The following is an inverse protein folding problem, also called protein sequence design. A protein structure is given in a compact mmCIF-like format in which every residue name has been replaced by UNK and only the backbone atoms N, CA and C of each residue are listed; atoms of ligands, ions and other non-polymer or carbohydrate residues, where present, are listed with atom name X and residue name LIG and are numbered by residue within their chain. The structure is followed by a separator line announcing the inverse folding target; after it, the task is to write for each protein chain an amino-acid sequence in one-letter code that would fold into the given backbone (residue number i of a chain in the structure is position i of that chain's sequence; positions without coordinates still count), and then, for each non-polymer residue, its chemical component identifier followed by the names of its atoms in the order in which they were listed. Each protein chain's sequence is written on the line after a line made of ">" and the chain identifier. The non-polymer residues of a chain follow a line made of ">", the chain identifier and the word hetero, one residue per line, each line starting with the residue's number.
data_IF_778770596287
#
_entry.id   IF_778770596287
#
_cell.length_a   1.000
_cell.length_b   1.000
_cell.length_c   1.000
_cell.angle_alpha   90.00
_cell.angle_beta   90.00
_cell.angle_gamma   90.00
#
_symmetry.space_group_name_H-M   'P 1'
#
loop_
_entity.id
_entity.type
_entity.pdbx_description
1 polymer ?
#
# COMPACT_ATOMS: atom_id res chain seq x y z
N UNK A 1 -4.02 -11.73 22.33
CA UNK A 1 -3.89 -12.80 21.55
C UNK A 1 -3.84 -12.74 20.02
N UNK A 2 -3.91 -11.57 19.22
CA UNK A 2 -4.04 -11.18 17.59
C UNK A 2 -2.39 -11.49 16.80
N UNK A 3 -1.72 -10.48 17.90
CA UNK A 3 0.30 -10.08 17.15
C UNK A 3 0.89 -11.32 16.79
N UNK A 4 0.96 -12.63 17.90
CA UNK A 4 1.43 -13.74 18.04
C UNK A 4 0.90 -14.70 16.55
N UNK A 5 -0.47 -14.88 16.34
CA UNK A 5 -0.79 -15.91 15.46
C UNK A 5 -1.06 -15.15 13.78
N UNK A 6 -0.80 -13.61 13.97
CA UNK A 6 -0.37 -12.98 12.42
C UNK A 6 0.94 -13.13 12.03
N UNK A 7 1.94 -12.87 13.20
CA UNK A 7 3.42 -13.61 12.75
C UNK A 7 4.32 -14.42 12.29
N UNK A 8 3.52 -15.75 13.16
CA UNK A 8 3.60 -16.84 12.65
C UNK A 8 3.29 -17.25 11.44
N UNK A 9 1.92 -16.95 10.74
CA UNK A 9 1.17 -16.74 9.45
C UNK A 9 2.08 -16.31 8.51
N UNK A 10 2.46 -15.39 8.69
CA UNK A 10 3.55 -14.41 7.96
C UNK A 10 4.73 -14.57 7.42
N UNK A 11 5.53 -15.40 8.73
CA UNK A 11 6.83 -16.28 8.41
C UNK A 11 6.50 -17.57 7.45
N UNK A 12 5.57 -18.16 7.76
CA UNK A 12 4.76 -19.03 6.84
C UNK A 12 4.81 -18.84 5.58
N UNK A 13 3.73 -18.33 5.40
CA UNK A 13 3.89 -17.28 3.97
C UNK A 13 5.20 -17.05 3.30
N UNK A 14 6.33 -16.06 3.89
CA UNK A 14 7.20 -16.05 3.36
C UNK A 14 8.05 -17.24 3.09
N UNK A 15 7.74 -18.16 4.19
CA UNK A 15 8.81 -19.69 3.87
C UNK A 15 8.11 -19.85 2.12
N UNK A 16 7.05 -20.30 2.96
CA UNK A 16 6.38 -20.68 0.93
C UNK A 16 6.31 -19.95 -0.54
N UNK A 17 6.36 -18.09 -0.22
CA UNK A 17 6.94 -17.98 -1.13
C UNK A 17 8.80 -17.81 -1.81
N UNK A 18 9.80 -18.10 -0.28
CA UNK A 18 10.82 -18.44 -0.55
C UNK A 18 10.92 -19.73 -1.52
N UNK A 19 10.57 -20.85 -1.00
CA UNK A 19 10.65 -21.96 -1.72
C UNK A 19 10.25 -22.07 -3.41
N UNK A 20 8.81 -21.29 -3.46
CA UNK A 20 7.87 -21.21 -4.89
C UNK A 20 9.26 -20.50 -5.62
N UNK A 21 9.82 -19.67 -4.92
CA UNK A 21 11.10 -18.38 -5.89
C UNK A 21 12.34 -18.99 -5.91
N UNK A 22 12.98 -20.21 -5.24
CA UNK A 22 13.77 -20.82 -5.24
C UNK A 22 14.18 -22.08 -5.97
N UNK A 23 12.81 -22.86 -6.22
CA UNK A 23 12.91 -24.06 -6.90
C UNK A 23 11.91 -23.89 -7.71
N UNK A 24 10.86 -22.83 -8.00
CA UNK A 24 10.23 -23.08 -9.77
C UNK A 24 10.99 -21.91 -10.75
N UNK A 25 10.91 -22.32 -11.99
CA UNK A 25 10.78 -21.75 -12.81
C UNK A 25 9.94 -20.49 -12.99
N UNK A 26 10.16 -19.26 -13.28
CA UNK A 26 9.24 -18.12 -13.90
C UNK A 26 8.22 -18.87 -14.31
N UNK A 27 8.03 -19.38 -15.26
CA UNK A 27 6.86 -19.94 -16.01
C UNK A 27 6.23 -21.26 -15.35
N UNK A 28 7.11 -21.77 -14.50
CA UNK A 28 6.03 -23.02 -13.51
C UNK A 28 5.41 -22.44 -12.46
N UNK A 29 5.55 -20.79 -12.00
CA UNK A 29 5.13 -20.45 -11.30
C UNK A 29 3.45 -20.02 -11.22
N UNK A 30 2.76 -20.71 -10.34
CA UNK A 30 1.40 -20.62 -10.34
C UNK A 30 1.05 -18.79 -9.81
N UNK A 31 1.10 -17.85 -10.24
CA UNK A 31 0.69 -16.75 -10.60
C UNK A 31 -0.11 -16.18 -9.63
N UNK A 32 -1.44 -16.69 -9.57
CA UNK A 32 -2.05 -16.01 -8.64
C UNK A 32 -2.01 -16.23 -7.30
N UNK A 33 -1.27 -17.57 -6.44
CA UNK A 33 -0.59 -17.69 -5.80
C UNK A 33 0.79 -17.29 -5.58
N UNK A 34 1.36 -16.63 -6.08
CA UNK A 34 2.55 -15.50 -6.26
C UNK A 34 2.02 -14.02 -5.52
N UNK A 35 0.64 -14.05 -6.25
CA UNK A 35 0.36 -12.96 -6.37
C UNK A 35 -0.17 -12.93 -4.90
N UNK A 36 -1.62 -13.69 -4.67
CA UNK A 36 -1.62 -13.72 -2.96
C UNK A 36 -0.20 -13.59 -2.15
N UNK A 37 0.60 -14.34 -2.26
CA UNK A 37 2.07 -14.38 -1.24
C UNK A 37 2.47 -12.76 -1.47
N UNK A 38 2.39 -12.19 -2.38
CA UNK A 38 3.05 -10.84 -2.43
C UNK A 38 2.01 -9.59 -1.58
N UNK A 39 0.52 -10.08 -1.68
CA UNK A 39 -0.26 -8.83 -0.90
C UNK A 39 -0.15 -9.03 0.60
N UNK A 40 -0.40 -10.44 0.61
CA UNK A 40 0.11 -11.23 2.19
C UNK A 40 1.04 -10.29 2.47
N UNK A 41 2.04 -10.44 1.96
CA UNK A 41 3.35 -10.07 2.69
C UNK A 41 3.94 -8.74 2.68
N UNK A 42 3.33 -7.96 1.53
CA UNK A 42 3.71 -6.59 1.37
C UNK A 42 2.95 -5.65 1.30
N UNK A 43 1.39 -6.22 2.11
CA UNK A 43 0.96 -5.12 2.38
C UNK A 43 1.22 -4.60 4.18
N UNK A 44 1.49 -3.25 3.94
CA UNK A 44 1.52 -2.48 5.14
C UNK A 44 0.84 -2.90 6.26
N UNK A 45 1.18 -2.66 7.62
CA UNK A 45 0.49 -2.97 8.69
C UNK A 45 -0.95 -1.78 8.70
N UNK A 46 -0.66 -0.69 8.67
CA UNK A 46 -1.91 0.39 8.60
C UNK A 46 -3.33 -0.21 7.80
N UNK A 47 -2.97 -0.84 6.52
CA UNK A 47 -4.19 -0.93 5.81
C UNK A 47 -4.68 -2.89 6.32
N UNK A 48 -4.29 -3.08 7.15
CA UNK A 48 -4.64 -4.74 7.75
C UNK A 48 -6.01 -4.16 8.87
N UNK A 49 -6.01 -3.18 8.93
CA UNK A 49 -7.06 -3.00 10.41
C UNK A 49 -8.26 -2.51 9.69
N UNK A 50 -9.15 -3.55 10.64
CA UNK A 50 -10.50 -3.16 9.94
C UNK A 50 -10.89 -1.77 10.45
N UNK A 51 -11.57 -1.04 9.59
CA UNK A 51 -12.23 -0.15 9.55
C UNK A 51 -13.55 -0.26 9.13
N UNK A 52 -14.87 0.82 10.48
CA UNK A 52 -15.84 0.33 10.12
C UNK A 52 -16.56 2.30 9.95
N UNK A 53 -17.09 1.88 8.75
CA UNK A 53 -17.87 3.51 8.37
C UNK A 53 -19.00 3.80 9.45
N UNK A 54 -19.08 4.83 9.48
CA UNK A 54 -20.36 5.61 10.04
C UNK A 54 -21.87 5.15 9.65
N UNK A 55 -22.57 4.63 10.43
CA UNK A 55 -24.25 4.24 9.46
C UNK A 55 -24.47 5.94 8.35
N UNK A 56 -24.73 5.47 7.31
CA UNK A 56 -24.81 6.02 6.34
C UNK A 56 -26.69 6.91 6.54
N UNK A 57 -25.77 7.96 6.29
CA UNK A 57 -26.96 9.37 6.70
C UNK A 57 -26.52 10.44 5.24
N UNK A 58 -27.71 11.34 5.01
CA UNK A 58 -27.66 12.04 4.02
C UNK A 58 -27.92 12.14 2.47
N UNK A 59 -27.46 12.28 1.61
CA UNK A 59 -27.59 12.34 0.56
C UNK A 59 -26.52 11.26 -0.41
N UNK A 60 -26.98 10.32 -1.01
CA UNK A 60 -25.72 9.38 -1.78
C UNK A 60 -25.16 10.33 -2.92
N UNK A 61 -23.91 10.82 -3.00
CA UNK A 61 -23.37 11.23 -3.77
C UNK A 61 -21.88 11.00 -4.17
N UNK A 62 -21.28 11.55 -5.57
CA UNK A 62 -20.02 11.47 -5.62
C UNK A 62 -19.27 12.29 -5.32
N UNK A 63 -18.52 12.17 -4.34
CA UNK A 63 -17.38 12.79 -3.63
C UNK A 63 -16.13 13.00 -4.07
N UNK A 64 -15.61 14.19 -4.44
CA UNK A 64 -13.77 14.24 -4.62
C UNK A 64 -13.33 14.89 -3.48
N UNK A 65 -12.16 14.62 -2.97
CA UNK A 65 -11.19 15.29 -2.39
C UNK A 65 -9.70 15.81 -3.23
N UNK A 66 -9.35 16.97 -3.63
CA UNK A 66 -7.76 16.81 -3.89
C UNK A 66 -6.92 17.29 -2.70
N UNK A 67 -5.75 17.00 -3.39
CA UNK A 67 -5.06 16.95 -2.14
C UNK A 67 -3.44 17.72 -3.04
N UNK A 68 -2.78 18.76 -2.15
CA UNK A 68 -1.03 18.80 -2.76
C UNK A 68 -0.59 18.67 -1.74
N UNK A 69 0.77 17.90 -2.32
CA UNK A 69 1.68 17.33 -1.80
C UNK A 69 2.86 18.51 -2.00
N UNK A 70 4.08 19.12 -1.38
CA UNK A 70 4.82 19.37 -1.92
C UNK A 70 6.01 18.07 -2.14
N UNK A 71 6.82 18.85 -3.11
CA UNK A 71 7.63 17.50 -2.90
C UNK A 71 8.97 17.93 -2.09
N UNK A 72 9.32 19.62 -1.80
CA UNK A 72 10.16 19.89 -1.35
C UNK A 72 10.20 19.30 0.23
N UNK A 73 11.53 18.79 1.03
CA UNK A 73 11.08 18.70 2.02
C UNK A 73 11.05 16.76 2.03
N UNK A 74 10.38 16.21 0.91
CA UNK A 74 10.64 14.52 1.32
C UNK A 74 12.20 14.08 0.76
N UNK A 75 12.54 13.04 1.53
CA UNK A 75 14.27 12.19 1.01
C UNK A 75 13.71 11.71 -0.67
N UNK A 76 13.07 11.39 -1.05
CA UNK A 76 12.39 10.63 -2.04
C UNK A 76 11.38 11.12 -3.14
N UNK A 77 11.11 10.39 -4.44
CA UNK A 77 10.25 10.66 -5.18
C UNK A 77 8.71 10.30 -4.93
N UNK A 78 8.27 11.57 -4.48
CA UNK A 78 6.70 11.61 -3.56
C UNK A 78 5.55 10.36 -4.38
N UNK A 79 5.35 10.64 -5.74
CA UNK A 79 4.77 9.97 -6.76
C UNK A 79 5.10 8.24 -6.66
N UNK A 80 6.49 8.10 -6.88
CA UNK A 80 6.53 6.39 -6.66
C UNK A 80 6.54 6.23 -5.16
N UNK A 81 6.83 7.01 -4.29
CA UNK A 81 6.10 6.26 -2.95
C UNK A 81 4.78 6.06 -2.49
N UNK A 82 3.84 6.99 -3.53
CA UNK A 82 2.59 6.09 -3.39
C UNK A 82 1.65 5.56 -4.22
N UNK A 83 2.80 5.61 -5.58
CA UNK A 83 2.34 4.10 -6.23
C UNK A 83 2.64 2.94 -5.97
N UNK A 84 4.08 3.13 -5.70
CA UNK A 84 4.63 1.59 -5.28
C UNK A 84 5.24 0.89 -6.68
N UNK A 85 5.18 -0.14 -6.18
CA UNK A 85 5.73 -1.54 -7.01
C UNK A 85 4.82 -1.84 -8.18
N UNK A 86 4.88 -1.24 -9.65
CA UNK A 86 3.57 -1.55 -10.55
C UNK A 86 2.43 -1.05 -9.80
N UNK A 87 2.47 -0.14 -9.21
CA UNK A 87 0.69 0.38 -8.70
C UNK A 87 0.58 -0.46 -7.76
N UNK A 88 1.70 -1.48 -6.82
CA UNK A 88 0.44 -2.53 -5.32
C UNK A 88 0.15 -1.37 -4.43
N UNK A 89 1.27 -0.40 -4.01
CA UNK A 89 0.54 0.10 -2.87
C UNK A 89 -0.48 1.20 -2.51
N UNK A 90 -0.54 2.09 -4.20
CA UNK A 90 -1.76 2.62 -4.60
C UNK A 90 -3.12 1.49 -4.65
N UNK A 91 -3.13 0.44 -5.44
CA UNK A 91 -3.94 -0.16 -5.54
C UNK A 91 -4.76 -0.88 -3.81
N UNK A 92 -3.45 -1.23 -3.05
CA UNK A 92 -4.30 -1.63 -1.72
C UNK A 92 -4.58 -0.94 -1.29
N UNK A 93 -3.83 0.32 -1.13
CA UNK A 93 -4.78 1.56 -0.13
C UNK A 93 -6.00 1.94 -0.66
N UNK A 94 -6.31 1.99 -2.18
CA UNK A 94 -7.84 1.83 -2.56
C UNK A 94 -8.68 0.99 -2.13
N UNK A 95 -8.11 -0.13 -2.34
CA UNK A 95 -9.16 -1.11 -1.49
C UNK A 95 -9.50 -1.13 -0.25
N UNK A 96 -8.15 -0.75 0.89
CA UNK A 96 -8.56 -0.60 2.20
C UNK A 96 -9.61 0.59 2.18
N UNK A 97 -9.56 1.46 1.56
CA UNK A 97 -10.81 2.86 1.79
C UNK A 97 -12.02 3.20 1.10
N UNK A 98 -11.49 1.73 0.16
CA UNK A 98 -12.72 1.87 -1.03
C UNK A 98 -12.96 3.29 -1.34
N UNK A 99 -11.90 3.52 -1.79
CA UNK A 99 -11.74 4.97 -2.78
C UNK A 99 -11.05 4.46 -3.88
N UNK A 100 -11.09 5.48 -5.15
CA UNK A 100 -10.26 5.91 -6.06
C UNK A 100 -9.43 6.65 -5.72
N UNK A 101 -8.39 6.42 -6.42
CA UNK A 101 -7.04 7.66 -5.55
C UNK A 101 -6.10 7.58 -6.80
N UNK A 102 -5.95 8.71 -7.57
CA UNK A 102 -5.37 9.04 -9.19
C UNK A 102 -4.20 10.06 -8.66
N UNK A 103 -3.03 9.64 -8.63
CA UNK A 103 -1.44 10.70 -8.19
C UNK A 103 -1.30 11.40 -9.62
N UNK A 104 -1.69 12.67 -9.88
CA UNK A 104 -1.37 13.27 -11.26
C UNK A 104 0.16 13.85 -10.96
N UNK A 105 0.55 13.69 -12.29
CA UNK A 105 2.19 14.22 -12.67
C UNK A 105 1.96 15.60 -12.91
N UNK A 106 1.41 16.84 -12.41
CA UNK A 106 1.11 18.09 -12.58
C UNK A 106 1.93 19.13 -11.80
N UNK A 107 3.03 19.46 -12.19
CA UNK A 107 3.96 20.98 -11.36
C UNK A 107 5.19 20.34 -11.13
N UNK A 108 6.17 21.17 -11.62
CA UNK A 108 7.46 21.06 -10.83
C UNK A 108 8.16 20.59 -9.09
N UNK A 109 7.06 21.68 -8.40
CA UNK A 109 7.09 21.34 -6.67
C UNK A 109 6.22 20.50 -6.60
N UNK A 110 5.03 20.31 -6.72
CA UNK A 110 4.17 19.06 -5.88
C UNK A 110 3.36 18.05 -7.11
N UNK A 111 2.54 17.29 -5.74
CA UNK A 111 2.11 16.34 -6.67
C UNK A 111 0.77 16.21 -6.32
N UNK A 112 -0.10 16.49 -6.77
CA UNK A 112 -1.72 16.62 -7.24
C UNK A 112 -2.35 14.94 -6.99
N UNK A 113 -3.19 14.76 -6.07
CA UNK A 113 -3.91 13.55 -6.01
C UNK A 113 -5.05 13.69 -5.71
N UNK A 114 -5.98 13.20 -6.44
CA UNK A 114 -7.42 12.85 -6.41
C UNK A 114 -7.72 11.86 -5.64
N UNK A 115 -8.90 12.41 -4.48
CA UNK A 115 -9.53 10.88 -3.95
C UNK A 115 -11.08 10.89 -4.31
N UNK A 116 -11.69 9.24 -4.50
CA UNK A 116 -12.99 10.26 -4.83
C UNK A 116 -13.89 8.90 -4.29
N UNK A 117 -14.62 9.08 -3.69
CA UNK A 117 -15.81 7.96 -3.22
C UNK A 117 -17.14 8.49 -3.71
N UNK A 118 -18.23 7.02 -4.25
CA UNK A 118 -18.97 7.27 -4.29
C UNK A 118 -19.96 6.54 -3.24
N UNK A 119 -20.92 7.49 -2.09
CA UNK A 119 -21.53 6.69 -1.11
C UNK A 119 -21.99 8.01 -0.33
N UNK A 120 -23.43 7.92 0.51
CA UNK A 120 -23.74 9.03 1.49
C UNK A 120 -22.59 9.89 1.42
N UNK A 121 -23.08 10.92 1.53
CA UNK A 121 -22.27 11.99 2.07
C UNK A 121 -21.34 11.90 3.44
N UNK A 122 -21.74 11.51 4.53
CA UNK A 122 -21.24 11.43 5.40
C UNK A 122 -19.93 9.91 5.30
N UNK A 123 -20.29 9.22 5.19
CA UNK A 123 -19.38 7.90 4.51
C UNK A 123 -18.54 8.10 3.95
N UNK A 124 -19.07 8.96 2.59
CA UNK A 124 -17.67 9.39 1.42
C UNK A 124 -16.72 10.38 1.84
N UNK A 125 -16.88 11.35 2.72
CA UNK A 125 -16.56 12.02 3.75
C UNK A 125 -15.44 11.61 4.38
N UNK A 126 -15.83 10.43 5.31
CA UNK A 126 -15.04 9.62 6.06
C UNK A 126 -14.21 8.62 5.45
N UNK A 127 -14.48 7.89 4.27
CA UNK A 127 -13.34 7.21 3.49
C UNK A 127 -12.17 7.34 2.43
N UNK A 128 -12.79 9.21 2.42
CA UNK A 128 -11.69 10.37 2.03
C UNK A 128 -10.63 11.02 2.89
N UNK A 129 -11.43 10.76 4.06
CA UNK A 129 -10.48 11.51 5.03
C UNK A 129 -9.38 10.15 5.81
N UNK A 130 -10.24 8.67 5.47
CA UNK A 130 -9.08 7.33 5.36
C UNK A 130 -7.95 7.66 4.86
N UNK A 131 -9.05 8.01 3.88
CA UNK A 131 -7.84 7.96 2.32
C UNK A 131 -6.62 8.95 2.39
N UNK A 132 -6.84 9.77 2.75
CA UNK A 132 -6.15 10.83 2.99
C UNK A 132 -5.01 10.02 4.43
N UNK A 133 -5.29 9.71 5.42
CA UNK A 133 -4.49 9.45 6.45
C UNK A 133 -3.68 8.55 5.97
N UNK A 134 -4.02 7.67 5.09
CA UNK A 134 -3.13 6.56 4.14
C UNK A 134 -2.09 6.60 4.13
N UNK A 135 -2.61 8.06 2.98
CA UNK A 135 -1.09 8.93 2.31
C UNK A 135 -0.45 9.58 2.90
N UNK A 136 -0.92 10.20 4.64
CA UNK A 136 0.01 10.55 5.19
C UNK A 136 1.20 9.61 5.75
N UNK A 137 0.19 8.38 6.03
CA UNK A 137 1.13 7.86 6.57
C UNK A 137 2.23 6.71 5.87
N UNK A 138 1.66 6.78 4.55
CA UNK A 138 2.70 6.67 3.62
C UNK A 138 4.28 7.09 3.13
N UNK A 139 3.58 8.45 3.19
CA UNK A 139 4.56 9.79 2.94
C UNK A 139 5.37 9.78 4.57
N UNK A 140 5.14 9.51 5.65
CA UNK A 140 5.70 9.51 7.06
C UNK A 140 7.10 9.50 6.69
N UNK A 141 7.99 10.67 7.10
CA UNK A 141 9.76 10.60 7.23
C UNK A 141 10.16 10.19 9.10
N UNK A 142 10.52 8.97 9.14
CA UNK A 142 10.36 8.19 9.89
C UNK A 142 12.03 8.85 10.55
N UNK A 143 11.63 9.19 11.98
CA UNK A 143 12.54 9.93 12.71
C UNK A 143 13.74 9.54 12.80
N UNK A 144 13.56 7.65 13.33
CA UNK A 144 14.89 6.86 13.33
C UNK A 144 15.86 6.70 12.39
N UNK A 145 15.40 7.03 10.97
CA UNK A 145 15.18 6.80 10.11
C UNK A 145 15.26 5.31 9.38
N UNK A 146 14.49 4.76 10.04
CA UNK A 146 13.92 3.10 9.50
C UNK A 146 13.01 3.06 8.65
N UNK A 147 13.05 3.01 7.57
CA UNK A 147 11.64 3.30 6.58
C UNK A 147 11.41 1.98 5.93
N UNK A 148 10.57 1.63 6.92
CA UNK A 148 10.08 0.50 6.51
C UNK A 148 8.93 0.01 5.22
N UNK A 149 8.71 1.79 5.32
CA UNK A 149 7.99 1.78 3.77
C UNK A 149 8.59 1.48 2.07
N UNK A 150 9.33 1.91 2.28
CA UNK A 150 10.90 1.61 1.57
C UNK A 150 11.51 0.36 1.61
N UNK A 151 11.66 -0.11 2.44
CA UNK A 151 12.35 -1.31 2.76
C UNK A 151 11.20 -2.49 2.33
N UNK A 152 10.07 -2.43 2.23
CA UNK A 152 8.61 -3.15 1.91
C UNK A 152 8.50 -2.81 0.54
N UNK A 153 8.27 -1.88 -0.26
CA UNK A 153 8.44 -1.44 -2.01
C UNK A 153 9.57 -2.13 -2.53
N UNK A 154 11.06 -1.88 -1.87
CA UNK A 154 11.93 -2.51 -2.70
C UNK A 154 12.29 -3.81 -2.38
N UNK A 155 11.39 -4.93 -1.51
CA UNK A 155 11.74 -5.94 -1.49
C UNK A 155 10.28 -6.88 -2.48
N UNK A 156 9.21 -5.81 -2.56
CA UNK A 156 8.34 -6.27 -3.24
C UNK A 156 9.01 -6.37 -4.68
N UNK A 157 9.38 -5.11 -5.08
CA UNK A 157 10.12 -5.03 -6.47
C UNK A 157 11.14 -6.48 -6.88
N UNK A 158 11.71 -6.39 -5.99
CA UNK A 158 12.94 -7.55 -6.18
C UNK A 158 12.54 -8.59 -6.29
N UNK A 159 10.87 -9.27 -5.72
CA UNK A 159 10.40 -10.08 -5.94
C UNK A 159 9.90 -10.58 -7.14
N UNK A 160 9.20 -9.42 -7.55
CA UNK A 160 8.32 -9.19 -9.01
C UNK A 160 9.31 -9.17 -9.79
N UNK A 161 10.39 -8.80 -9.81
CA UNK A 161 11.90 -8.77 -10.94
C UNK A 161 12.54 -10.21 -10.91
N UNK A 162 12.46 -10.66 -9.60
CA UNK A 162 13.32 -12.13 -9.83
C UNK A 162 14.82 -11.75 -9.38
N UNK A 163 14.94 -10.43 -8.68
CA UNK A 163 16.41 -10.10 -8.04
C UNK A 163 16.71 -10.31 -6.24
N UNK A 164 15.42 -11.11 -5.97
CA UNK A 164 15.27 -11.50 -4.75
C UNK A 164 16.59 -12.24 -3.56
N UNK A 165 17.26 -12.15 -4.15
CA UNK A 165 18.77 -12.89 -3.56
C UNK A 165 19.16 -12.36 -2.13
N UNK A 166 19.13 -11.11 -2.07
CA UNK A 166 19.33 -10.29 -1.13
C UNK A 166 18.48 -9.54 -0.11
N UNK A 167 17.26 -9.73 -0.50
CA UNK A 167 16.48 -8.29 -0.06
C UNK A 167 15.29 -8.50 0.62
N UNK A 168 15.26 -10.38 0.76
CA UNK A 168 14.37 -11.00 1.40
C UNK A 168 13.93 -11.36 3.19
N UNK A 169 15.16 -10.77 3.42
CA UNK A 169 15.92 -11.29 5.08
C UNK A 169 15.32 -10.81 6.48
N UNK A 170 14.71 -9.17 5.98
CA UNK A 170 14.67 -8.21 7.54
C UNK A 170 12.97 -7.86 7.13
N UNK A 171 12.09 -8.52 6.70
CA UNK A 171 10.23 -8.05 6.85
C UNK A 171 9.87 -8.35 8.11
N UNK A 172 10.73 -9.08 8.30
CA UNK A 172 10.31 -9.53 10.04
C UNK A 172 10.80 -9.99 11.08
#
# INVERSE_FOLDING_TARGET
>A
MSSVNDSRYLLDIQKKMEAMLKYQKPEERDQKLLQYYIDELFTFPCFRTTVVPPPAFGIFVYYIRELYIPKPGYPYNVKMRLIGPRGSTIKRMEAFCQCSIIVHPVNYDHVIVYIACEDYINVARWKVDLAEKCINDVLHIPVNGRDVIYQMQMAELAVRNGTYENRMMHIY
#
